data_IF_506854379233
#
_entry.id   IF_506854379233
#
_cell.length_a   1.000
_cell.length_b   1.000
_cell.length_c   1.000
_cell.angle_alpha   90.00
_cell.angle_beta   90.00
_cell.angle_gamma   90.00
#
_symmetry.space_group_name_H-M   'P 1'
#
loop_
_entity.id
_entity.type
_entity.pdbx_description
1 polymer ?
#
# COMPACT_ATOMS: atom_id res chain seq x y z
N UNK A 1 3.11 19.59 26.88
CA UNK A 1 1.68 19.01 27.15
C UNK A 1 1.44 18.13 25.80
N UNK A 2 2.22 17.43 26.13
CA UNK A 2 2.43 15.76 25.25
C UNK A 2 0.97 15.21 24.97
N UNK A 3 0.16 15.27 24.47
CA UNK A 3 -0.83 14.44 24.15
C UNK A 3 -1.15 13.31 23.45
N UNK A 4 0.20 11.86 23.65
CA UNK A 4 -0.16 11.03 23.54
C UNK A 4 -1.09 10.22 23.76
N UNK A 5 -1.92 10.09 22.79
CA UNK A 5 -3.88 9.27 22.95
C UNK A 5 -2.97 7.99 23.25
N UNK A 6 -3.05 7.41 24.74
CA UNK A 6 -3.19 5.91 24.49
C UNK A 6 -4.02 5.29 23.83
N UNK A 7 -3.71 4.72 22.56
CA UNK A 7 -4.82 3.75 22.02
C UNK A 7 -5.04 2.48 22.41
N UNK A 8 -5.66 1.92 22.95
CA UNK A 8 -5.78 0.65 24.02
C UNK A 8 -7.25 -0.14 23.38
N UNK A 9 -6.48 -0.79 22.98
CA UNK A 9 -7.04 -2.24 22.19
C UNK A 9 -7.25 -3.23 22.96
N UNK A 10 -8.32 -3.74 23.48
CA UNK A 10 -8.28 -5.25 24.47
C UNK A 10 -8.88 -6.49 24.14
N UNK A 11 -7.92 -7.26 23.44
CA UNK A 11 -8.10 -8.71 22.93
C UNK A 11 -7.58 -9.71 24.30
N UNK A 12 -8.63 -10.07 24.53
CA UNK A 12 -8.31 -10.68 26.18
C UNK A 12 -8.40 -12.47 25.52
N UNK A 13 -6.50 -13.00 25.25
CA UNK A 13 -5.99 -13.99 24.90
C UNK A 13 -5.84 -14.82 25.77
N UNK A 14 -5.45 -14.57 26.62
CA UNK A 14 -5.25 -14.99 28.20
C UNK A 14 -5.60 -14.49 29.37
N UNK A 15 -6.10 -14.98 30.58
CA UNK A 15 -6.70 -14.20 31.91
C UNK A 15 -5.70 -13.38 32.80
N UNK A 16 -4.45 -13.20 31.95
CA UNK A 16 -3.72 -12.31 32.91
C UNK A 16 -3.06 -11.20 31.78
N UNK A 17 -3.14 -11.06 30.52
CA UNK A 17 -2.70 -10.20 29.18
C UNK A 17 -3.21 -9.61 28.60
N UNK A 18 -2.72 -8.92 27.68
CA UNK A 18 -3.56 -8.12 27.00
C UNK A 18 -2.37 -7.64 25.58
N UNK A 19 -4.02 -7.91 24.35
CA UNK A 19 -2.82 -7.90 23.02
C UNK A 19 -3.62 -6.57 22.49
N UNK A 20 -2.16 -5.81 22.52
CA UNK A 20 -2.56 -4.50 21.79
C UNK A 20 -1.91 -4.13 20.20
N UNK A 21 -2.91 -3.97 19.16
CA UNK A 21 -2.81 -3.90 17.76
C UNK A 21 -2.32 -2.15 18.03
N UNK A 22 -0.71 -1.87 17.22
CA UNK A 22 -0.28 -0.94 17.13
C UNK A 22 -1.57 -0.11 15.24
N UNK A 23 -1.58 0.99 15.33
CA UNK A 23 -2.17 1.42 14.06
C UNK A 23 -1.42 1.27 12.77
N UNK A 24 -0.08 1.16 13.09
CA UNK A 24 0.72 1.03 11.70
C UNK A 24 1.17 -0.22 11.31
N UNK A 25 0.44 -1.32 12.40
CA UNK A 25 0.53 -2.85 12.01
C UNK A 25 -0.70 -3.52 11.41
N UNK A 26 -1.97 -2.59 11.58
CA UNK A 26 -3.21 -2.56 10.88
C UNK A 26 -2.91 -1.88 9.83
N UNK A 27 -2.23 -0.71 9.82
CA UNK A 27 -2.55 -0.37 8.44
C UNK A 27 -1.62 -0.90 7.30
N UNK A 28 -0.56 -1.64 7.62
CA UNK A 28 0.21 -2.29 7.02
C UNK A 28 -0.33 -3.46 6.11
N UNK A 29 -1.19 -4.48 7.07
CA UNK A 29 -2.03 -5.54 6.97
C UNK A 29 -2.88 -5.24 5.50
N UNK A 30 -3.69 -4.18 5.99
CA UNK A 30 -4.49 -3.13 4.76
C UNK A 30 -4.18 -2.64 3.60
N UNK A 31 -2.72 -2.07 3.88
CA UNK A 31 -1.64 -1.84 2.35
C UNK A 31 -1.40 -3.22 1.81
N UNK A 32 -1.27 -4.02 2.46
CA UNK A 32 -0.69 -5.48 1.07
C UNK A 32 -2.31 -5.91 0.70
N UNK A 33 -3.46 -6.18 1.89
CA UNK A 33 -4.27 -6.19 0.97
C UNK A 33 -4.52 -5.84 -0.26
N UNK A 34 -5.00 -4.49 -0.18
CA UNK A 34 -5.29 -3.25 -0.73
C UNK A 34 -4.43 -3.70 -2.58
N UNK A 35 -3.11 -3.88 -2.29
CA UNK A 35 -2.20 -4.05 -3.54
C UNK A 35 -2.22 -5.12 -3.75
N UNK A 36 -2.55 -6.67 -2.91
CA UNK A 36 -3.17 -7.57 -4.05
C UNK A 36 -4.40 -7.79 -4.77
N UNK A 37 -5.25 -6.70 -4.69
CA UNK A 37 -6.63 -6.78 -5.77
C UNK A 37 -6.55 -6.67 -6.78
N UNK A 38 -6.66 -6.71 -7.91
CA UNK A 38 -6.80 -6.93 -9.62
C UNK A 38 -7.03 -5.11 -9.83
N UNK A 39 -6.40 -4.56 -10.76
CA UNK A 39 -7.05 -3.63 -10.65
C UNK A 39 -6.03 -2.10 -10.37
N UNK A 40 -5.84 -2.60 -8.87
CA UNK A 40 -4.67 -1.55 -8.49
C UNK A 40 -4.07 -1.70 -8.56
N UNK A 41 -3.10 -0.33 -9.27
CA UNK A 41 -1.88 0.09 -9.36
C UNK A 41 -0.87 0.38 -8.59
N UNK A 42 -1.47 0.83 -7.46
CA UNK A 42 -0.65 1.07 -5.88
C UNK A 42 -1.35 1.74 -5.00
N UNK A 43 -1.24 2.15 -4.33
CA UNK A 43 -1.48 2.94 -2.93
C UNK A 43 -0.57 4.68 -3.11
N UNK A 44 -1.88 5.15 -2.99
CA UNK A 44 -1.40 6.76 -3.16
C UNK A 44 -0.77 7.09 -2.28
N UNK A 45 0.60 7.74 -2.47
CA UNK A 45 1.58 8.01 -1.90
C UNK A 45 3.01 7.39 -1.75
N UNK A 46 3.00 6.62 -2.57
CA UNK A 46 3.98 5.70 -3.23
C UNK A 46 4.28 6.18 -4.07
N UNK A 47 5.81 6.90 -4.32
CA UNK A 47 6.18 7.89 -4.88
C UNK A 47 6.00 7.05 -6.85
N UNK A 48 5.15 7.76 -7.21
CA UNK A 48 5.32 7.33 -8.62
C UNK A 48 6.64 7.97 -9.03
N UNK A 49 7.11 6.98 -10.14
CA UNK A 49 8.43 6.98 -10.39
C UNK A 49 8.52 8.17 -11.44
N UNK A 50 8.91 9.59 -10.85
CA UNK A 50 9.24 10.43 -11.33
C UNK A 50 10.12 11.98 -10.50
N UNK A 51 9.76 11.69 -9.22
CA UNK A 51 10.06 12.42 -8.93
C UNK A 51 11.07 11.71 -7.36
N UNK A 52 12.96 12.36 -7.68
CA UNK A 52 13.68 11.38 -7.31
C UNK A 52 13.99 11.70 -5.54
N UNK A 53 12.98 12.60 -4.69
CA UNK A 53 13.05 13.18 -3.87
C UNK A 53 13.07 12.52 -2.65
N UNK A 54 12.21 11.69 -2.14
CA UNK A 54 11.69 11.24 -0.41
C UNK A 54 11.32 10.07 -0.33
N UNK A 55 12.40 9.45 -0.53
CA UNK A 55 12.41 7.68 0.12
C UNK A 55 12.82 7.40 1.61
N UNK A 56 11.75 7.76 2.43
CA UNK A 56 11.78 7.67 4.06
C UNK A 56 10.58 6.62 4.18
N UNK A 57 11.42 5.76 4.68
CA UNK A 57 10.68 4.13 5.55
C UNK A 57 9.52 4.37 5.96
N UNK A 58 8.78 5.85 6.52
CA UNK A 58 7.89 6.73 6.77
C UNK A 58 7.06 6.47 5.87
N UNK A 59 7.33 6.13 4.55
CA UNK A 59 6.12 6.79 3.74
C UNK A 59 4.91 5.03 3.00
N UNK A 60 5.38 4.01 3.40
CA UNK A 60 4.40 2.48 2.97
C UNK A 60 2.71 3.23 3.83
N UNK A 61 2.92 4.03 5.01
CA UNK A 61 1.53 4.43 5.09
C UNK A 61 1.40 5.43 4.76
N UNK A 62 1.77 6.29 4.13
CA UNK A 62 1.35 7.65 3.13
C UNK A 62 0.54 6.94 2.07
N UNK A 63 -0.99 6.79 2.12
CA UNK A 63 -2.02 6.88 1.73
C UNK A 63 -2.94 5.99 2.48
N UNK A 64 -2.66 5.30 3.29
CA UNK A 64 -3.28 4.70 4.42
C UNK A 64 -3.91 4.96 5.91
N UNK A 65 -4.64 5.14 6.17
CA UNK A 65 -5.13 5.59 7.83
C UNK A 65 -5.79 4.54 8.40
N UNK A 66 -5.66 4.63 9.53
CA UNK A 66 -6.30 3.47 10.25
C UNK A 66 -6.44 4.16 11.73
N UNK A 67 -7.89 3.94 12.08
CA UNK A 67 -7.98 4.69 13.77
C UNK A 67 -8.69 3.00 14.40
N UNK A 68 -8.08 2.68 15.19
CA UNK A 68 -8.25 1.48 16.06
C UNK A 68 -8.69 1.93 16.86
N UNK A 69 -9.90 1.09 18.02
CA UNK A 69 -10.61 1.06 18.94
C UNK A 69 -10.23 -0.12 19.43
N UNK A 70 -10.84 -0.16 20.72
CA UNK A 70 -10.99 -1.28 21.72
C UNK A 70 -11.40 -2.90 20.67
N UNK A 71 -12.24 -2.90 20.03
CA UNK A 71 -12.39 -4.40 19.16
C UNK A 71 -12.77 -3.42 17.86
N UNK A 72 -12.34 -2.45 17.51
CA UNK A 72 -12.91 -2.00 15.86
C UNK A 72 -11.90 -1.56 15.41
N UNK A 73 -11.90 -1.47 13.92
CA UNK A 73 -11.12 -0.92 13.56
C UNK A 73 -11.41 -0.26 11.75
N UNK A 74 -11.74 1.43 12.08
CA UNK A 74 -11.50 2.02 10.91
C UNK A 74 -10.48 2.35 9.83
N UNK A 75 -10.59 1.95 8.52
CA UNK A 75 -9.63 2.20 7.53
C UNK A 75 -10.15 3.24 6.19
N UNK A 76 -8.92 4.08 6.18
CA UNK A 76 -9.29 5.03 5.19
C UNK A 76 -8.09 4.91 4.10
N UNK A 77 -8.03 4.29 3.14
CA UNK A 77 -7.31 4.07 2.24
C UNK A 77 -7.24 5.37 0.77
N UNK A 78 -6.25 5.66 0.65
CA UNK A 78 -6.72 6.05 -0.70
C UNK A 78 -5.72 4.65 -2.11
N UNK A 79 -6.15 5.12 -3.15
CA UNK A 79 -5.46 3.62 -4.04
C UNK A 79 -5.26 4.33 -5.48
N UNK A 80 -4.51 4.23 -6.65
CA UNK A 80 -4.15 4.24 -7.49
C UNK A 80 -4.85 2.88 -9.00
N UNK A 81 -5.90 3.50 -9.55
CA UNK A 81 -6.55 2.53 -10.25
C UNK A 81 -5.74 2.26 -11.69
N UNK A 82 -5.65 0.97 -12.31
CA UNK A 82 -5.16 0.34 -13.56
C UNK A 82 -6.64 1.48 -14.33
N UNK A 83 -6.40 1.56 -15.81
CA UNK A 83 -6.98 2.25 -16.93
C UNK A 83 -7.59 0.97 -17.48
N UNK A 84 -8.87 0.61 -17.91
CA UNK A 84 -9.47 -0.59 -18.18
C UNK A 84 -10.26 -1.24 -17.11
N UNK A 85 -9.94 -1.26 -15.96
CA UNK A 85 -10.97 -1.46 -14.94
C UNK A 85 -11.89 -1.07 -14.20
N UNK A 86 -13.11 -1.50 -13.77
CA UNK A 86 -14.42 -0.51 -13.40
C UNK A 86 -14.14 -0.50 -11.90
N UNK A 87 -13.82 0.87 -11.97
CA UNK A 87 -13.38 1.57 -10.67
C UNK A 87 -14.53 0.74 -9.44
N UNK A 88 -15.64 0.93 -9.29
CA UNK A 88 -16.53 0.06 -8.73
C UNK A 88 -16.43 -1.23 -8.03
N UNK A 89 -15.58 -1.91 -9.33
CA UNK A 89 -15.60 -3.52 -8.56
C UNK A 89 -13.91 -3.20 -8.61
N UNK A 90 -13.37 -2.63 -8.48
CA UNK A 90 -11.96 -2.42 -7.74
C UNK A 90 -12.41 -1.67 -6.58
N UNK A 91 -12.75 -1.14 -6.22
CA UNK A 91 -13.29 -0.37 -5.00
C UNK A 91 -13.78 -1.40 -4.30
N UNK A 92 -14.67 -2.24 -4.51
CA UNK A 92 -16.11 -3.38 -3.29
C UNK A 92 -14.79 -4.29 -3.29
N UNK A 93 -13.69 -4.64 -4.38
CA UNK A 93 -12.99 -5.96 -3.74
C UNK A 93 -11.72 -4.89 -3.12
N UNK A 94 -11.20 -3.88 -3.58
CA UNK A 94 -10.36 -3.20 -1.96
C UNK A 94 -11.44 -3.71 -0.66
N UNK A 95 -12.25 -2.87 -0.35
CA UNK A 95 -13.28 -3.35 0.66
C UNK A 95 -12.84 -4.44 1.38
N UNK A 96 -13.44 -5.14 0.46
CA UNK A 96 -13.80 -6.74 1.31
C UNK A 96 -12.46 -7.45 1.35
N UNK A 97 -11.03 -7.18 0.48
CA UNK A 97 -9.92 -7.93 1.19
C UNK A 97 -9.49 -7.60 2.09
N UNK A 98 -8.88 -6.09 2.28
CA UNK A 98 -9.13 -5.22 3.59
C UNK A 98 -9.61 -5.74 4.80
N UNK A 99 -11.12 -5.65 4.83
CA UNK A 99 -11.73 -6.28 6.04
C UNK A 99 -11.65 -7.79 6.27
N UNK A 100 -11.69 -8.28 4.77
CA UNK A 100 -11.04 -10.17 5.86
C UNK A 100 -9.78 -10.21 6.11
N UNK A 101 -9.07 -9.46 5.86
CA UNK A 101 -7.67 -9.38 6.31
C UNK A 101 -7.78 -9.24 7.47
N UNK A 102 -8.12 -7.93 7.86
CA UNK A 102 -8.05 -7.03 9.21
C UNK A 102 -8.88 -8.26 9.95
N UNK A 103 -10.02 -8.46 9.86
CA UNK A 103 -10.76 -9.20 10.73
C UNK A 103 -10.62 -11.17 10.98
N UNK A 104 -9.59 -11.53 9.78
CA UNK A 104 -9.05 -12.21 10.15
C UNK A 104 -7.73 -12.83 10.74
N UNK A 105 -6.90 -11.84 10.26
CA UNK A 105 -5.21 -11.58 11.31
C UNK A 105 -5.29 -11.06 12.89
N UNK A 106 -6.44 -10.34 12.83
CA UNK A 106 -6.12 -9.40 14.11
C UNK A 106 -7.37 -9.68 15.44
N UNK A 107 -8.75 -10.26 14.61
CA UNK A 107 -9.96 -10.36 15.00
C UNK A 107 -10.39 -8.98 15.93
N UNK A 108 -10.07 -8.00 14.94
CA UNK A 108 -10.74 -6.58 15.32
C UNK A 108 -11.72 -7.11 14.29
N UNK A 109 -12.56 -5.83 14.60
CA UNK A 109 -14.10 -6.24 14.18
C UNK A 109 -13.70 -4.49 13.01
N UNK A 110 -14.18 -4.97 11.76
CA UNK A 110 -14.13 -3.72 11.05
C UNK A 110 -15.07 -2.68 10.31
N UNK A 111 -15.53 -1.96 11.00
CA UNK A 111 -16.39 -0.64 10.97
C UNK A 111 -16.60 0.08 10.01
N UNK A 112 -15.73 0.57 9.39
CA UNK A 112 -15.57 1.06 8.05
C UNK A 112 -14.30 0.85 7.21
N UNK A 113 -14.31 0.57 6.05
CA UNK A 113 -13.60 1.03 4.76
C UNK A 113 -13.82 2.10 3.63
N UNK A 114 -12.92 3.10 3.87
CA UNK A 114 -13.58 4.64 3.14
C UNK A 114 -12.14 4.34 1.97
N UNK A 115 -12.40 4.22 0.78
CA UNK A 115 -11.66 4.20 -0.23
C UNK A 115 -11.56 5.52 -1.28
N UNK A 116 -10.63 6.14 -1.14
CA UNK A 116 -10.61 6.94 -2.18
C UNK A 116 -9.70 7.04 -3.74
N UNK A 117 -10.31 7.00 -4.66
CA UNK A 117 -9.42 6.96 -5.79
C UNK A 117 -8.76 8.35 -6.08
N UNK A 118 -7.72 8.22 -6.00
CA UNK A 118 -6.95 9.09 -6.56
C UNK A 118 -6.33 9.57 -7.82
N UNK A 119 -5.75 8.73 -8.63
CA UNK A 119 -5.48 8.57 -9.49
C UNK A 119 -5.90 7.56 -10.87
N UNK A 120 -5.78 7.85 -11.97
CA UNK A 120 -6.35 6.38 -12.98
C UNK A 120 -4.69 5.98 -13.96
N UNK A 121 -3.64 5.17 -13.64
CA UNK A 121 -2.72 4.87 -13.98
C UNK A 121 -3.05 3.99 -15.73
N UNK A 122 -2.64 4.89 -16.36
CA UNK A 122 -2.18 3.65 -17.75
C UNK A 122 -0.73 3.25 -18.17
N UNK A 123 -0.77 1.81 -17.86
CA UNK A 123 0.19 1.02 -18.08
C UNK A 123 0.54 1.51 -19.83
N UNK A 124 2.35 2.09 -19.46
CA UNK A 124 2.54 2.54 -20.86
C UNK A 124 2.61 0.89 -20.96
N UNK A 125 2.97 1.28 -22.98
CA UNK A 125 3.30 -0.35 -23.41
C UNK A 125 4.71 -0.80 -23.04
N UNK A 126 4.97 -2.35 -22.39
CA UNK A 126 5.91 -2.53 -22.25
C UNK A 126 7.23 -2.18 -23.31
N UNK A 127 8.39 -0.97 -23.27
CA UNK A 127 8.98 -0.87 -23.88
C UNK A 127 10.25 -1.89 -23.34
N UNK A 128 9.44 -2.75 -24.47
CA UNK A 128 10.95 -4.18 -25.57
C UNK A 128 12.19 -3.23 -25.66
N UNK A 129 12.96 -4.60 -24.60
CA UNK A 129 14.04 -3.83 -24.16
C UNK A 129 14.87 -3.39 -25.81
N UNK A 130 15.40 -2.30 -26.18
CA UNK A 130 16.14 -1.53 -26.90
C UNK A 130 17.76 -2.50 -26.85
N UNK A 131 18.08 -3.84 -26.74
CA UNK A 131 19.41 -4.37 -26.95
C UNK A 131 20.10 -2.62 -27.01
N UNK A 132 21.58 -2.21 -26.60
CA UNK A 132 22.37 -1.78 -26.75
C UNK A 132 22.98 -2.61 -27.56
N UNK A 133 23.38 -2.80 -28.60
CA UNK A 133 24.15 -3.30 -29.56
C UNK A 133 25.42 -2.13 -29.29
N UNK A 134 26.58 -2.18 -28.52
CA UNK A 134 27.64 -1.76 -28.55
C UNK A 134 28.66 -1.46 -29.74
N UNK A 135 28.05 -1.27 -30.94
CA UNK A 135 29.22 -0.57 -32.41
C UNK A 135 29.68 0.17 -31.54
N UNK A 136 31.23 0.47 -30.97
CA UNK A 136 32.48 0.46 -32.22
C UNK A 136 33.55 1.00 -31.37
N UNK A 137 35.08 1.28 -31.58
CA UNK A 137 35.82 0.60 -32.76
C UNK A 137 36.70 0.23 -33.33
N UNK A 138 37.35 -0.36 -34.61
CA UNK A 138 38.44 -0.72 -34.93
C UNK A 138 39.07 0.91 -34.79
N UNK A 139 40.50 0.19 -34.29
CA UNK A 139 42.14 1.41 -34.43
C UNK A 139 43.10 0.67 -34.23
N UNK A 140 43.67 0.95 -35.98
CA UNK A 140 44.99 0.19 -35.73
C UNK A 140 46.10 0.85 -34.69
N UNK A 141 46.73 -0.13 -33.97
CA UNK A 141 48.29 0.05 -33.87
C UNK A 141 49.58 -0.89 -34.84
N UNK A 142 49.73 -0.40 -35.91
CA UNK A 142 50.81 -0.55 -36.49
C UNK A 142 52.15 -0.15 -36.00
N UNK A 143 52.96 -0.48 -35.31
CA UNK A 143 54.20 0.15 -36.04
C UNK A 143 54.67 -0.54 -34.75
N UNK A 144 56.30 -1.45 -35.37
CA UNK A 144 57.02 -2.03 -35.22
C UNK A 144 57.82 -3.57 -34.23
#
# INVERSE_FOLDING_TARGET
MDFDTEVVTDISVMENGKVVFAPDVVATIAGVAASEVDGVSGLAGTVIEGISGIFSKKNLTKGVHVEVGQEEAAVDISINVKYGYRIQEVCNAVQREIKSAIETMTSLRVVEVNVVVQNVTFDEPEKVDKKKEKEKPEIEARVR
#
